data_IF_025794528743
#
_entry.id   IF_025794528743
#
_cell.length_a   1.000
_cell.length_b   1.000
_cell.length_c   1.000
_cell.angle_alpha   90.00
_cell.angle_beta   90.00
_cell.angle_gamma   90.00
#
_symmetry.space_group_name_H-M   'P 1'
#
loop_
_entity.id
_entity.type
_entity.pdbx_description
1 polymer ?
#
# COMPACT_ATOMS: atom_id res chain seq x y z
N UNK A 1 14.37 15.70 1.88
CA UNK A 1 12.37 15.61 1.26
C UNK A 1 11.59 14.69 2.72
N UNK A 2 11.68 14.42 3.80
CA UNK A 2 10.95 13.95 4.76
C UNK A 2 10.21 14.66 5.35
N UNK A 3 10.79 15.63 5.75
CA UNK A 3 10.27 16.67 6.65
C UNK A 3 8.91 17.62 5.50
N UNK A 4 9.19 17.87 4.33
CA UNK A 4 8.60 18.86 3.69
C UNK A 4 7.39 18.10 3.38
N UNK A 5 7.45 16.75 2.91
CA UNK A 5 5.75 15.55 2.86
C UNK A 5 5.49 16.19 4.41
N UNK A 6 5.94 15.62 5.75
CA UNK A 6 5.16 15.82 6.68
C UNK A 6 4.71 17.14 6.43
N UNK A 7 4.99 18.45 6.26
CA UNK A 7 4.37 19.28 6.35
C UNK A 7 3.39 19.81 5.58
N UNK A 8 3.21 19.50 4.68
CA UNK A 8 2.08 19.12 3.19
C UNK A 8 1.36 18.32 3.80
N UNK A 9 1.30 17.42 4.43
CA UNK A 9 0.19 16.35 5.09
C UNK A 9 -0.38 17.26 6.17
N UNK A 10 0.27 17.75 7.09
CA UNK A 10 -0.23 18.74 8.20
C UNK A 10 -1.04 19.89 7.95
N UNK A 11 -0.54 20.74 6.71
CA UNK A 11 -1.47 21.59 6.28
C UNK A 11 -3.05 20.91 5.21
N UNK A 12 -2.65 19.60 5.14
CA UNK A 12 -3.67 19.14 4.68
C UNK A 12 -4.81 19.04 5.33
N UNK A 13 -4.44 18.43 6.80
CA UNK A 13 -5.29 18.47 8.20
C UNK A 13 -5.21 16.79 7.76
N UNK A 14 -4.09 16.37 7.81
CA UNK A 14 -3.96 14.99 8.24
C UNK A 14 -3.35 14.68 9.80
N UNK A 15 -3.53 13.27 10.57
CA UNK A 15 -3.20 14.12 11.99
C UNK A 15 -1.82 13.06 11.70
N UNK A 16 -1.21 13.33 12.52
CA UNK A 16 0.60 12.70 13.37
C UNK A 16 0.47 11.53 12.74
N UNK A 17 -0.55 10.79 13.41
CA UNK A 17 -0.44 9.75 13.52
C UNK A 17 -0.76 8.72 11.79
N UNK A 18 -1.27 9.46 11.61
CA UNK A 18 -1.55 8.61 9.89
C UNK A 18 -0.19 8.97 9.29
N UNK A 19 -0.03 10.41 9.33
CA UNK A 19 1.45 11.16 8.69
C UNK A 19 2.57 9.97 9.07
N UNK A 20 3.15 9.46 10.17
CA UNK A 20 3.91 8.38 10.61
C UNK A 20 3.75 7.74 9.73
N UNK A 21 2.89 6.65 9.70
CA UNK A 21 2.45 5.58 9.37
C UNK A 21 2.62 5.62 7.68
N UNK A 22 2.15 7.18 7.16
CA UNK A 22 2.39 7.25 5.53
C UNK A 22 3.59 7.15 4.99
N UNK A 23 4.63 7.81 6.50
CA UNK A 23 5.87 7.95 6.38
C UNK A 23 6.71 6.72 5.82
N UNK A 24 6.03 5.39 6.78
CA UNK A 24 6.94 4.49 7.27
C UNK A 24 6.55 3.53 5.73
N UNK A 25 5.41 3.68 5.27
CA UNK A 25 5.02 3.20 3.86
C UNK A 25 5.78 3.43 2.55
N UNK A 26 5.87 4.95 2.98
CA UNK A 26 7.00 5.29 1.81
C UNK A 26 8.12 4.74 1.70
N UNK A 27 8.75 4.40 3.32
CA UNK A 27 10.25 4.29 3.27
C UNK A 27 10.03 2.44 2.66
N UNK A 28 9.27 1.57 3.12
CA UNK A 28 9.02 -0.17 2.80
C UNK A 28 8.47 0.25 1.05
N UNK A 29 8.13 0.73 0.47
CA UNK A 29 8.29 0.90 -0.73
C UNK A 29 9.38 1.39 -1.87
N UNK A 30 9.86 2.09 -1.00
CA UNK A 30 11.46 2.78 -1.68
C UNK A 30 12.47 1.45 -1.69
N UNK A 31 12.35 0.92 -0.33
CA UNK A 31 13.31 -0.47 -0.49
C UNK A 31 12.54 -1.36 -0.94
N UNK A 32 11.71 -1.79 -1.25
CA UNK A 32 11.05 -2.40 -2.56
C UNK A 32 11.51 -2.22 -3.39
N UNK A 33 11.26 -1.01 -4.48
CA UNK A 33 11.87 -0.46 -5.40
C UNK A 33 13.12 -0.90 -5.67
N UNK A 34 14.04 -0.10 -4.70
CA UNK A 34 15.23 -0.48 -4.92
C UNK A 34 16.04 -1.72 -4.65
N UNK A 35 15.00 -2.53 -4.40
CA UNK A 35 14.94 -3.97 -4.36
C UNK A 35 15.05 -4.40 -5.90
N UNK A 36 13.76 -4.54 -6.59
CA UNK A 36 13.78 -4.72 -7.70
C UNK A 36 14.59 -4.08 -8.35
N UNK A 37 14.91 -3.03 -8.58
CA UNK A 37 15.59 -2.24 -9.33
C UNK A 37 17.25 -3.20 -9.63
N UNK A 38 17.41 -3.73 -8.14
CA UNK A 38 19.02 -4.82 -8.24
C UNK A 38 18.57 -5.98 -8.69
N UNK A 39 17.53 -6.66 -8.74
CA UNK A 39 17.53 -7.87 -9.62
C UNK A 39 16.47 -7.49 -10.88
N UNK A 40 17.00 -6.85 -11.80
CA UNK A 40 16.82 -6.43 -13.24
C UNK A 40 15.45 -5.90 -13.55
N UNK A 41 14.65 -5.62 -12.85
CA UNK A 41 13.25 -4.90 -12.48
C UNK A 41 13.70 -3.61 -13.55
N UNK A 42 13.14 -3.51 -14.78
CA UNK A 42 13.54 -2.17 -15.29
C UNK A 42 11.99 -1.60 -15.72
N UNK A 43 12.07 -0.16 -14.93
CA UNK A 43 11.12 0.89 -15.78
C UNK A 43 10.00 0.68 -14.60
N UNK A 44 8.92 1.47 -14.97
CA UNK A 44 7.76 2.38 -14.35
C UNK A 44 6.73 1.32 -14.72
N UNK A 45 6.62 0.92 -15.81
CA UNK A 45 5.69 -0.41 -16.22
C UNK A 45 5.63 -1.54 -15.24
N UNK A 46 7.14 -1.94 -15.66
CA UNK A 46 7.88 -3.42 -14.46
C UNK A 46 6.65 -2.78 -12.83
N UNK A 47 7.01 -2.25 -12.33
CA UNK A 47 6.81 -1.56 -11.02
C UNK A 47 5.52 -1.40 -10.82
N UNK A 48 4.25 -1.07 -11.66
CA UNK A 48 2.95 -0.92 -11.75
C UNK A 48 2.88 -2.48 -11.78
N UNK A 49 2.93 -3.34 -12.53
CA UNK A 49 2.56 -4.48 -12.67
C UNK A 49 3.04 -5.13 -11.05
N UNK A 50 4.17 -5.06 -11.22
CA UNK A 50 4.28 -5.96 -9.53
C UNK A 50 3.82 -4.94 -8.31
N UNK A 51 3.35 -4.27 -8.49
CA UNK A 51 2.64 -3.47 -7.12
C UNK A 51 0.99 -3.19 -7.28
N UNK A 52 0.70 -3.85 -8.99
CA UNK A 52 -0.75 -4.37 -9.10
C UNK A 52 -0.70 -6.22 -8.67
N UNK A 53 0.01 -6.90 -8.70
CA UNK A 53 0.13 -7.96 -8.40
C UNK A 53 -0.09 -8.21 -6.58
N UNK A 54 0.84 -7.06 -5.68
CA UNK A 54 0.90 -7.15 -4.36
C UNK A 54 -0.35 -6.63 -4.37
N UNK A 55 -1.23 -5.55 -4.51
CA UNK A 55 -2.46 -5.18 -4.37
C UNK A 55 -3.58 -6.20 -4.36
N UNK A 56 -3.69 -6.71 -5.75
CA UNK A 56 -4.90 -7.49 -5.90
C UNK A 56 -4.68 -9.02 -4.97
N UNK A 57 -3.62 -9.38 -4.74
CA UNK A 57 -3.40 -10.38 -3.89
C UNK A 57 -3.89 -9.88 -2.67
N UNK A 58 -3.22 -8.65 -1.80
CA UNK A 58 -3.69 -8.37 -0.85
C UNK A 58 -5.73 -8.19 -0.24
N UNK A 59 -5.50 -7.28 -1.45
CA UNK A 59 -7.22 -6.65 -1.13
C UNK A 59 -8.42 -7.05 -2.11
N UNK A 60 -7.74 -7.91 -2.71
CA UNK A 60 -8.93 -8.66 -4.33
C UNK A 60 -8.86 -7.36 -5.25
N UNK A 61 -8.36 -6.18 -5.11
CA UNK A 61 -8.31 -5.11 -5.86
C UNK A 61 -6.50 -4.74 -6.43
N UNK A 62 -6.79 -4.34 -8.51
CA UNK A 62 -5.63 -3.62 -8.28
C UNK A 62 -6.04 -2.13 -7.83
N UNK A 63 -4.56 -1.57 -8.28
CA UNK A 63 -5.36 -0.02 -7.93
C UNK A 63 -5.66 1.22 -8.27
N UNK A 64 -5.93 0.46 -9.81
CA UNK A 64 -7.09 1.07 -10.43
C UNK A 64 -8.17 1.23 -10.04
N UNK A 65 -8.77 -0.19 -9.34
CA UNK A 65 -9.95 -0.66 -8.90
C UNK A 65 -10.40 0.00 -7.94
N UNK A 66 -9.34 -0.25 -6.85
CA UNK A 66 -9.62 0.23 -5.48
C UNK A 66 -9.47 1.79 -5.76
N UNK A 67 -8.62 2.22 -6.34
CA UNK A 67 -8.84 4.52 -6.96
C UNK A 67 -10.41 4.23 -6.86
N UNK A 68 -11.77 3.46 -7.80
CA UNK A 68 -12.61 3.62 -8.08
C UNK A 68 -13.58 3.16 -6.75
N UNK A 69 -13.23 2.43 -5.93
CA UNK A 69 -14.08 1.87 -4.73
C UNK A 69 -13.99 3.33 -3.98
N UNK A 70 -12.67 3.82 -3.78
CA UNK A 70 -12.59 5.03 -2.95
C UNK A 70 -13.00 6.37 -3.39
N UNK A 71 -13.18 6.47 -5.08
CA UNK A 71 -14.18 7.09 -5.58
C UNK A 71 -12.89 8.40 -6.11
N UNK A 72 -11.87 7.75 -6.71
CA UNK A 72 -10.93 8.82 -6.33
C UNK A 72 -10.51 8.83 -8.07
N UNK A 73 -10.57 10.24 -8.53
CA UNK A 73 -9.76 10.08 -10.25
C UNK A 73 -8.39 10.18 -9.99
N UNK A 74 -8.09 11.44 -9.84
CA UNK A 74 -6.28 11.83 -10.44
C UNK A 74 -5.44 11.52 -9.02
N UNK A 75 -6.04 11.39 -7.94
CA UNK A 75 -5.71 11.45 -6.21
C UNK A 75 -4.95 10.24 -5.67
N UNK A 76 -3.75 9.94 -5.23
CA UNK A 76 -3.06 9.06 -5.01
C UNK A 76 -3.86 8.12 -4.21
N UNK A 77 -3.88 6.50 -4.00
CA UNK A 77 -4.45 5.75 -3.46
C UNK A 77 -4.55 5.57 -2.05
N UNK A 78 -2.96 5.69 -1.47
CA UNK A 78 -1.95 5.74 -0.20
C UNK A 78 -3.16 6.79 0.89
N UNK A 79 -2.97 7.86 0.07
CA UNK A 79 -3.31 9.28 0.61
C UNK A 79 -4.68 9.50 1.13
N UNK A 80 -5.55 8.21 0.47
CA UNK A 80 -6.76 7.95 0.87
C UNK A 80 -7.35 7.08 1.62
N UNK A 81 -6.15 5.78 1.95
CA UNK A 81 -6.15 4.52 2.88
C UNK A 81 -6.35 5.01 4.61
N UNK A 82 -7.33 4.43 4.86
CA UNK A 82 -7.25 4.20 6.45
C UNK A 82 -5.91 3.28 7.28
N UNK A 83 -6.12 3.48 8.43
CA UNK A 83 -4.58 2.41 9.14
C UNK A 83 -4.82 1.26 8.45
N UNK A 84 -5.93 0.52 8.62
CA UNK A 84 -5.58 -0.89 8.20
C UNK A 84 -4.85 -1.41 6.81
N UNK A 85 -5.73 -0.50 5.95
CA UNK A 85 -5.41 -0.59 4.54
C UNK A 85 -3.92 -0.28 4.35
N UNK A 86 -3.08 0.97 5.35
CA UNK A 86 -2.00 1.51 5.32
C UNK A 86 -1.04 0.03 5.67
N UNK A 87 -1.53 -0.36 7.24
CA UNK A 87 -0.77 -1.57 7.57
C UNK A 87 -0.59 -2.45 6.70
N UNK A 88 -1.50 -3.25 6.00
CA UNK A 88 -1.90 -4.23 5.03
C UNK A 88 -1.20 -3.91 3.45
N UNK A 89 -1.22 -2.78 3.26
CA UNK A 89 -0.17 -2.71 2.23
C UNK A 89 1.44 -2.50 2.69
N UNK A 90 1.67 -1.74 3.79
CA UNK A 90 2.86 -2.18 4.01
C UNK A 90 3.49 -4.03 4.17
N UNK A 91 2.84 -4.52 4.52
CA UNK A 91 2.91 -5.94 5.38
C UNK A 91 3.08 -6.77 3.75
N UNK A 92 2.06 -6.39 3.13
CA UNK A 92 2.42 -7.37 1.57
C UNK A 92 3.42 -6.34 0.79
N UNK A 93 4.01 -5.55 0.86
CA UNK A 93 5.23 -4.47 0.18
C UNK A 93 6.49 -5.38 1.22
N UNK A 94 6.29 -5.25 2.32
CA UNK A 94 7.88 -5.82 3.11
C UNK A 94 8.04 -7.56 2.88
N UNK A 95 7.04 -7.91 3.28
CA UNK A 95 6.78 -9.76 2.67
C UNK A 95 7.56 -9.41 1.12
N UNK A 96 6.89 -8.99 0.09
CA UNK A 96 7.64 -9.00 -1.63
C UNK A 96 9.09 -8.93 -1.55
N UNK A 97 9.28 -7.88 -0.47
CA UNK A 97 11.16 -7.42 -0.46
C UNK A 97 11.62 -8.79 -0.01
N UNK A 98 11.36 -9.33 1.42
CA UNK A 98 11.89 -10.60 2.05
C UNK A 98 11.69 -11.85 1.19
N UNK A 99 10.73 -12.30 0.35
CA UNK A 99 11.04 -13.23 -0.16
C UNK A 99 11.49 -12.81 -1.87
N UNK A 100 11.43 -11.98 -2.51
CA UNK A 100 12.79 -11.41 -3.35
C UNK A 100 13.86 -11.82 -3.00
N UNK A 101 14.50 -11.56 -1.90
CA UNK A 101 15.81 -11.29 -1.27
C UNK A 101 16.18 -13.01 -1.38
N UNK A 102 15.12 -13.94 -0.23
CA UNK A 102 15.13 -15.38 0.17
C UNK A 102 15.54 -16.47 -1.18
N UNK A 103 14.74 -15.63 -2.27
CA UNK A 103 14.30 -16.72 -3.38
C UNK A 103 15.88 -16.18 -4.33
N UNK A 104 16.90 -14.81 -4.26
CA UNK A 104 17.17 -14.68 -5.41
C UNK A 104 16.47 -14.35 -6.79
N UNK A 105 15.00 -13.70 -6.28
CA UNK A 105 14.18 -13.71 -7.67
C UNK A 105 14.60 -12.76 -9.10
N UNK A 106 14.85 -13.09 -9.83
CA UNK A 106 15.22 -11.91 -11.15
C UNK A 106 14.51 -12.00 -12.01
N UNK A 107 14.30 -10.31 -12.67
CA UNK A 107 14.04 -10.23 -14.22
C UNK A 107 12.30 -10.24 -13.35
N UNK A 108 11.02 -9.76 -14.43
CA UNK A 108 10.16 -9.30 -14.03
C UNK A 108 9.63 -10.48 -13.43
N UNK A 109 9.54 -11.83 -14.35
CA UNK A 109 8.54 -12.98 -13.69
C UNK A 109 8.44 -13.77 -12.26
N UNK A 110 10.20 -13.81 -12.27
CA UNK A 110 9.87 -13.98 -10.53
C UNK A 110 9.45 -13.13 -9.65
N UNK A 111 10.30 -11.82 -9.75
CA UNK A 111 9.61 -10.72 -9.41
C UNK A 111 8.17 -10.69 -9.25
N UNK A 112 7.54 -10.80 -10.02
CA UNK A 112 5.84 -11.20 -10.13
C UNK A 112 5.58 -12.20 -9.17
N UNK A 113 6.13 -13.33 -9.18
CA UNK A 113 6.00 -14.38 -7.91
C UNK A 113 5.86 -14.65 -6.49
N UNK A 114 7.05 -13.62 -6.66
CA UNK A 114 7.40 -12.74 -5.21
C UNK A 114 6.62 -12.03 -4.62
N UNK A 115 6.23 -10.87 -5.42
CA UNK A 115 5.12 -9.96 -5.50
C UNK A 115 3.67 -10.56 -5.11
N UNK A 116 3.07 -11.22 -5.40
CA UNK A 116 2.04 -12.46 -5.58
C UNK A 116 1.76 -12.95 -4.08
N UNK A 117 3.05 -13.17 -3.97
CA UNK A 117 3.37 -14.27 -2.34
C UNK A 117 2.91 -13.50 -1.43
N UNK A 118 3.52 -12.20 -1.55
CA UNK A 118 4.04 -11.18 -0.33
C UNK A 118 1.98 -10.77 -0.23
N UNK A 119 2.20 -10.52 -1.35
CA UNK A 119 0.53 -9.81 -1.46
C UNK A 119 0.07 -10.76 -0.63
N UNK A 120 -0.43 -11.66 -1.13
CA UNK A 120 -0.96 -12.91 -0.51
C UNK A 120 -1.04 -13.24 1.35
N UNK A 121 0.35 -13.11 1.94
CA UNK A 121 0.68 -13.09 3.03
C UNK A 121 -0.35 -12.00 3.87
N UNK A 122 -0.08 -10.60 3.39
CA UNK A 122 -1.10 -9.82 3.77
C UNK A 122 -2.50 -9.94 3.61
N UNK A 123 -2.83 -10.36 2.56
CA UNK A 123 -4.11 -11.14 2.44
C UNK A 123 -5.03 -11.96 2.99
N UNK A 124 -4.13 -13.32 3.56
CA UNK A 124 -4.60 -13.82 3.86
C UNK A 124 -4.63 -13.59 5.84
N UNK A 125 -3.85 -12.57 5.98
CA UNK A 125 -4.06 -11.85 7.33
C UNK A 125 -5.10 -10.90 7.21
N UNK A 126 -5.15 -10.18 6.51
CA UNK A 126 -6.18 -9.28 6.31
C UNK A 126 -7.67 -10.03 6.83
N UNK A 127 -7.91 -11.48 5.62
CA UNK A 127 -9.20 -11.50 5.86
C UNK A 127 -9.06 -12.65 7.02
N UNK A 128 -8.27 -13.22 7.75
CA UNK A 128 -8.78 -13.29 9.38
C UNK A 128 -9.10 -12.17 10.04
N UNK A 129 -8.14 -11.26 10.02
CA UNK A 129 -9.05 -10.13 10.61
C UNK A 129 -10.19 -9.62 10.64
N UNK A 130 -10.85 -9.62 8.90
CA UNK A 130 -12.12 -9.33 8.76
C UNK A 130 -12.77 -10.37 9.23
N UNK A 131 -12.25 -11.78 9.44
CA UNK A 131 -13.62 -13.11 9.75
C UNK A 131 -13.94 -12.75 11.44
N UNK A 132 -12.76 -12.66 11.91
CA UNK A 132 -12.92 -12.13 13.16
C UNK A 132 -13.35 -10.55 13.83
N UNK A 133 -13.40 -10.30 13.23
CA UNK A 133 -14.32 -8.37 13.60
C UNK A 133 -15.75 -8.44 12.75
N UNK A 134 -16.03 -9.10 11.72
CA UNK A 134 -16.88 -9.01 10.97
C UNK A 134 -16.93 -7.73 10.10
N UNK A 135 -16.24 -7.22 10.06
CA UNK A 135 -15.48 -5.94 9.16
C UNK A 135 -14.51 -6.17 7.96
N UNK A 136 -14.97 -5.82 6.91
CA UNK A 136 -14.56 -4.98 5.84
C UNK A 136 -13.32 -3.74 5.82
N UNK A 137 -11.96 -4.68 6.20
CA UNK A 137 -11.11 -3.74 5.55
C UNK A 137 -10.98 -2.57 4.63
N UNK A 138 -11.34 -3.34 3.25
CA UNK A 138 -11.19 -2.20 2.30
C UNK A 138 -12.76 -1.47 2.70
N UNK A 139 -12.24 -0.03 2.07
CA UNK A 139 -13.45 0.65 2.69
C UNK A 139 -13.65 1.42 1.34
N UNK A 140 -14.74 1.96 1.14
CA UNK A 140 -15.38 3.50 0.10
C UNK A 140 -14.83 5.06 0.81
N UNK A 141 -13.95 4.95 2.05
CA UNK A 141 -13.66 6.03 2.44
C UNK A 141 -12.64 6.40 2.00
N UNK A 142 -12.54 7.87 1.47
CA UNK A 142 -12.06 9.25 1.19
C UNK A 142 -11.49 10.35 2.39
N UNK A 143 -10.66 11.26 1.83
CA UNK A 143 -10.39 12.81 2.48
C UNK A 143 -10.80 13.48 1.45
N UNK A 144 -11.55 13.59 0.39
CA UNK A 144 -11.72 14.43 -0.68
C UNK A 144 -12.29 15.92 0.19
N UNK A 145 -13.42 15.23 0.50
CA UNK A 145 -14.52 16.61 1.23
C UNK A 145 -14.19 16.58 2.48
N UNK A 146 -13.60 15.56 3.40
CA UNK A 146 -13.14 16.14 4.64
C UNK A 146 -11.98 15.37 5.03
N UNK A 147 -11.74 16.26 6.11
CA UNK A 147 -9.91 15.98 5.85
C UNK A 147 -9.73 14.58 6.77
N UNK A 148 -8.70 13.86 6.81
CA UNK A 148 -8.33 12.69 7.75
C UNK A 148 -8.70 12.48 9.27
N UNK A 149 -7.56 13.95 9.79
CA UNK A 149 -8.15 13.98 10.79
C UNK A 149 -9.46 14.24 11.67
N UNK A 150 -10.25 15.23 10.90
CA UNK A 150 -11.67 14.69 11.41
C UNK A 150 -12.76 13.69 11.39
N UNK A 151 -12.38 13.08 10.08
CA UNK A 151 -12.80 11.95 9.85
C UNK A 151 -12.64 10.84 11.25
N UNK A 152 -11.12 10.85 11.78
CA UNK A 152 -11.11 10.12 12.52
C UNK A 152 -11.50 10.74 13.79
N UNK A 153 -11.27 11.93 13.99
CA UNK A 153 -12.32 11.94 14.82
C UNK A 153 -14.08 11.35 15.69
N UNK A 154 -14.55 11.32 14.27
CA UNK A 154 -15.69 10.58 14.12
C UNK A 154 -15.63 9.27 14.54
N UNK A 155 -14.97 8.42 14.40
CA UNK A 155 -15.22 6.83 14.83
C UNK A 155 -14.87 6.61 16.39
#
# INVERSE_FOLDING_TARGET
ATQRTRELYKAKGYSEDWIEKRMRGIAIRGELADEWKKRDVKGESDYAILTAEISKAAFGLTPSEYKQVKGLKQQNLRDHMNDLELIFSMLGEAASTEITRKRDARGLDENKTAARKGGRIAGEAREKLEAETGSSVVSSENYLVEPEKTKRLKR
#
